data_IF_422603446226
#
_entry.id   IF_422603446226
#
_cell.length_a   1.000
_cell.length_b   1.000
_cell.length_c   1.000
_cell.angle_alpha   90.00
_cell.angle_beta   90.00
_cell.angle_gamma   90.00
#
_symmetry.space_group_name_H-M   'P 1'
#
loop_
_entity.id
_entity.type
_entity.pdbx_description
1 polymer ?
#
# COMPACT_ATOMS: atom_id res chain seq x y z
N UNK A 1 -20.55 6.43 -20.07
CA UNK A 1 -19.37 5.83 -20.96
C UNK A 1 -18.02 6.79 -20.98
N UNK A 2 -16.50 6.34 -20.46
CA UNK A 2 -16.30 7.28 -20.04
C UNK A 2 -15.44 7.68 -21.07
N UNK A 3 -15.81 9.02 -22.07
CA UNK A 3 -15.20 9.64 -22.65
C UNK A 3 -13.68 10.09 -22.68
N UNK A 4 -13.01 9.57 -23.76
CA UNK A 4 -11.49 9.58 -23.66
C UNK A 4 -11.28 11.24 -22.92
N UNK A 5 -10.25 11.35 -22.34
CA UNK A 5 -9.65 12.24 -21.71
C UNK A 5 -8.61 12.17 -22.21
N UNK A 6 -8.57 13.59 -23.40
CA UNK A 6 -7.47 13.79 -24.04
C UNK A 6 -5.91 13.46 -23.47
N UNK A 7 -5.33 12.51 -23.50
CA UNK A 7 -3.61 11.99 -22.95
C UNK A 7 -3.61 11.76 -21.72
N UNK A 8 -2.02 10.69 -21.51
CA UNK A 8 -2.33 10.13 -20.38
C UNK A 8 -1.40 10.76 -19.24
N UNK A 9 -1.89 11.44 -18.26
CA UNK A 9 -1.62 12.53 -16.91
C UNK A 9 -0.88 11.43 -16.20
N UNK A 10 -0.24 12.74 -14.90
CA UNK A 10 0.03 11.81 -14.04
C UNK A 10 -1.35 11.92 -12.60
N UNK A 11 -1.01 11.04 -11.95
CA UNK A 11 -1.91 11.22 -10.90
C UNK A 11 -1.09 11.64 -9.70
N UNK A 12 -0.77 13.09 -8.97
CA UNK A 12 0.10 13.61 -7.97
C UNK A 12 0.22 13.05 -6.90
N UNK A 13 1.14 13.14 -6.53
CA UNK A 13 1.10 13.27 -5.07
C UNK A 13 0.44 14.06 -4.20
N UNK A 14 -0.48 14.04 -3.25
CA UNK A 14 -1.24 15.03 -2.45
C UNK A 14 -0.39 15.99 -2.07
N UNK A 15 1.18 15.68 -1.79
CA UNK A 15 2.04 17.16 -1.51
C UNK A 15 1.67 18.29 -2.98
N UNK A 16 2.51 17.60 -3.77
CA UNK A 16 1.91 18.69 -4.60
C UNK A 16 1.20 18.73 -5.32
N UNK A 17 -0.19 18.78 -5.46
CA UNK A 17 -1.05 18.82 -5.57
C UNK A 17 -1.54 19.71 -4.50
N UNK A 18 -1.48 19.68 -3.56
CA UNK A 18 -1.80 20.85 -2.26
C UNK A 18 -0.82 22.05 -2.93
N UNK A 19 0.11 22.20 -3.53
CA UNK A 19 1.06 23.88 -4.23
C UNK A 19 0.25 23.90 -5.51
N UNK A 20 -0.19 23.07 -6.05
CA UNK A 20 -0.87 23.49 -7.72
C UNK A 20 -2.51 24.07 -7.15
N UNK A 21 -2.59 25.36 -7.25
CA UNK A 21 -3.63 26.20 -6.68
C UNK A 21 -4.65 26.01 -7.35
N UNK A 22 -4.67 25.43 -9.06
CA UNK A 22 -5.65 25.19 -9.97
C UNK A 22 -6.43 23.80 -10.12
N UNK A 23 -5.12 22.55 -9.58
CA UNK A 23 -5.62 21.39 -9.36
C UNK A 23 -6.60 21.15 -7.38
N UNK A 24 -6.09 21.94 -6.68
CA UNK A 24 -6.09 21.48 -5.15
C UNK A 24 -7.55 22.39 -5.01
N UNK A 25 -7.82 23.93 -5.57
CA UNK A 25 -8.96 24.41 -5.82
C UNK A 25 -10.43 23.37 -6.84
N UNK A 26 -9.91 22.68 -8.03
CA UNK A 26 -10.72 21.83 -8.62
C UNK A 26 -11.14 20.55 -7.97
N UNK A 27 -10.26 20.24 -7.17
CA UNK A 27 -10.53 18.56 -6.70
C UNK A 27 -11.13 19.10 -5.55
N UNK A 28 -11.15 20.15 -4.41
CA UNK A 28 -12.30 20.47 -3.45
C UNK A 28 -13.05 20.87 -3.98
N UNK A 29 -13.55 21.79 -5.15
CA UNK A 29 -15.22 22.09 -5.33
C UNK A 29 -15.40 20.70 -6.01
N UNK A 30 -14.89 19.80 -6.76
CA UNK A 30 -15.12 18.38 -6.90
C UNK A 30 -16.28 17.58 -5.98
N UNK A 31 -15.40 16.91 -5.01
CA UNK A 31 -15.61 16.50 -4.06
C UNK A 31 -16.71 17.35 -2.86
N UNK A 32 -16.87 18.86 -2.70
CA UNK A 32 -17.82 19.28 -2.02
C UNK A 32 -19.28 19.30 -3.22
N UNK A 33 -19.02 19.04 -4.24
CA UNK A 33 -20.02 18.88 -5.32
C UNK A 33 -20.51 17.82 -5.35
N UNK A 34 -19.81 16.32 -5.36
CA UNK A 34 -20.67 15.04 -5.20
C UNK A 34 -20.99 14.54 -3.79
N UNK A 35 -20.76 15.46 -2.67
CA UNK A 35 -21.12 15.47 -1.19
C UNK A 35 -21.96 16.05 -1.15
N UNK A 36 -22.23 17.29 -1.80
CA UNK A 36 -23.83 18.11 -1.58
C UNK A 36 -24.73 17.31 -2.46
N UNK A 37 -24.92 16.23 -3.03
CA UNK A 37 -25.94 15.73 -4.11
C UNK A 37 -26.60 15.30 -2.65
N UNK A 38 -28.20 14.97 -3.27
CA UNK A 38 -29.02 13.81 -2.53
C UNK A 38 -28.17 12.37 -2.28
N UNK A 39 -28.49 11.75 -1.43
CA UNK A 39 -27.50 10.83 -1.30
C UNK A 39 -28.57 9.77 -2.10
N UNK A 40 -29.58 10.15 -2.67
CA UNK A 40 -30.56 8.74 -3.97
C UNK A 40 -29.96 9.18 -5.09
N UNK A 41 -29.40 10.60 -5.24
CA UNK A 41 -28.33 10.63 -6.53
C UNK A 41 -27.42 9.38 -6.88
N UNK A 42 -27.65 9.31 -7.78
CA UNK A 42 -26.76 7.71 -8.34
C UNK A 42 -24.97 8.47 -8.47
N UNK A 43 -24.66 9.56 -8.68
CA UNK A 43 -23.46 10.31 -8.87
C UNK A 43 -23.17 11.10 -7.71
N UNK A 44 -23.99 10.79 -6.32
CA UNK A 44 -23.44 11.42 -4.92
C UNK A 44 -22.43 10.50 -4.52
N UNK A 45 -21.26 11.31 -4.02
CA UNK A 45 -20.46 10.81 -3.10
C UNK A 45 -21.50 9.22 -2.15
N UNK A 46 -22.52 9.79 -1.48
CA UNK A 46 -22.97 8.68 -0.81
C UNK A 46 -23.61 7.34 -1.60
N UNK A 47 -23.58 7.59 -2.73
CA UNK A 47 -23.96 6.38 -3.91
C UNK A 47 -22.87 5.38 -3.92
N UNK A 48 -21.93 6.16 -4.82
CA UNK A 48 -20.42 5.89 -5.40
C UNK A 48 -19.36 5.05 -3.89
N UNK A 49 -19.69 5.93 -2.76
CA UNK A 49 -19.05 5.26 -1.12
C UNK A 49 -19.72 4.08 -1.05
N UNK A 50 -21.20 4.07 -0.80
CA UNK A 50 -21.59 3.04 -0.83
C UNK A 50 -21.92 1.28 -1.78
N UNK A 51 -20.83 1.79 -3.01
CA UNK A 51 -20.63 0.40 -3.20
C UNK A 51 -19.90 -0.72 -2.81
N UNK A 52 -18.63 0.16 -2.32
CA UNK A 52 -18.17 -0.60 -1.19
C UNK A 52 -18.43 -1.69 -0.27
N UNK A 53 -19.48 -0.84 0.14
CA UNK A 53 -20.21 -1.71 1.16
C UNK A 53 -21.66 -1.61 1.36
N UNK A 54 -21.81 -0.60 2.75
CA UNK A 54 -23.13 -0.01 2.92
C UNK A 54 -23.46 0.91 2.75
N UNK A 55 -24.79 0.84 2.17
CA UNK A 55 -25.91 0.12 1.74
C UNK A 55 -25.71 -1.19 0.54
N UNK A 56 -26.19 -2.06 1.70
CA UNK A 56 -26.32 -3.21 0.27
C UNK A 56 -27.87 -3.28 -0.77
N UNK A 57 -27.11 -2.44 -1.53
CA UNK A 57 -28.22 -2.19 -2.87
C UNK A 57 -27.47 -2.11 -3.84
N UNK A 58 -28.07 -2.08 -5.11
CA UNK A 58 -27.69 -2.20 -6.53
C UNK A 58 -27.50 -1.25 -6.79
N UNK A 59 -26.55 -0.91 -7.49
CA UNK A 59 -25.52 0.25 -8.00
C UNK A 59 -25.81 0.29 -9.80
N UNK A 60 -26.71 1.52 -10.29
CA UNK A 60 -27.09 1.74 -11.49
C UNK A 60 -27.10 0.20 -12.36
N UNK A 61 -28.23 -0.44 -11.90
CA UNK A 61 -28.89 -1.47 -13.18
C UNK A 61 -29.90 -1.40 -13.45
N UNK A 62 -29.74 -1.81 -14.92
CA UNK A 62 -30.96 -1.62 -15.56
C UNK A 62 -32.05 -2.77 -15.52
N UNK A 63 -32.17 -3.78 -14.92
CA UNK A 63 -33.11 -4.45 -14.37
C UNK A 63 -32.08 -5.25 -12.74
N UNK A 64 -32.96 -4.97 -11.47
CA UNK A 64 -32.32 -5.12 -10.38
C UNK A 64 -32.52 -7.21 -10.41
N UNK A 65 -31.25 -7.76 -9.54
CA UNK A 65 -31.25 -8.72 -9.42
C UNK A 65 -32.17 -9.68 -8.84
N UNK A 66 -33.06 -10.72 -8.87
CA UNK A 66 -33.58 -11.67 -8.48
C UNK A 66 -33.20 -12.01 -7.32
N UNK A 67 -31.91 -12.03 -6.81
CA UNK A 67 -31.72 -12.80 -5.66
C UNK A 67 -30.07 -11.74 -5.21
N UNK A 68 -30.76 -10.43 -4.81
CA UNK A 68 -29.72 -9.52 -4.26
C UNK A 68 -28.47 -9.86 -3.06
N UNK A 69 -27.53 -10.14 -3.06
CA UNK A 69 -26.79 -10.38 -2.38
C UNK A 69 -26.38 -9.26 -1.31
N UNK A 70 -26.62 -9.88 0.35
CA UNK A 70 -26.88 -8.87 1.71
C UNK A 70 -25.23 -8.23 1.77
N UNK A 71 -24.71 -8.28 1.05
CA UNK A 71 -23.17 -7.71 0.76
C UNK A 71 -22.83 -6.42 0.08
N UNK A 72 -21.37 -5.99 0.52
CA UNK A 72 -20.72 -4.87 -0.64
C UNK A 72 -20.32 -5.01 -1.67
N UNK A 73 -19.83 -4.63 -2.83
CA UNK A 73 -19.53 -5.33 -4.25
C UNK A 73 -17.69 -4.83 -4.06
N UNK A 74 -17.32 -4.69 -2.32
CA UNK A 74 -15.86 -5.19 -2.92
C UNK A 74 -15.04 -6.07 -2.83
N UNK A 75 -13.98 -6.55 -3.21
CA UNK A 75 -13.54 -7.85 -2.89
C UNK A 75 -12.48 -7.91 -2.14
N UNK A 76 -12.34 -8.37 -0.93
CA UNK A 76 -11.53 -8.86 0.59
C UNK A 76 -11.30 -10.27 0.27
N UNK A 77 -10.28 -9.89 0.77
CA UNK A 77 -9.59 -11.69 1.05
C UNK A 77 -9.37 -12.33 -0.32
N UNK A 78 -9.42 -12.07 -1.73
CA UNK A 78 -9.78 -12.68 -2.74
C UNK A 78 -8.67 -11.88 -3.88
N UNK A 79 -8.16 -12.65 -4.57
CA UNK A 79 -7.48 -12.38 -5.73
C UNK A 79 -7.64 -11.28 -6.66
N UNK A 80 -8.79 -10.89 -6.67
CA UNK A 80 -9.39 -9.90 -7.04
C UNK A 80 -9.09 -8.55 -6.48
N UNK A 81 -8.92 -8.65 -5.47
CA UNK A 81 -8.98 -6.92 -4.45
C UNK A 81 -8.02 -5.70 -5.30
N UNK A 82 -6.74 -6.08 -5.77
CA UNK A 82 -6.12 -5.22 -6.60
C UNK A 82 -6.91 -4.75 -7.92
N UNK A 83 -7.61 -5.60 -8.65
CA UNK A 83 -8.06 -5.35 -9.79
C UNK A 83 -9.46 -5.07 -9.70
N UNK A 84 -10.16 -5.25 -8.62
CA UNK A 84 -11.54 -4.67 -8.52
C UNK A 84 -11.43 -2.61 -7.96
N UNK A 85 -10.32 -2.84 -7.13
CA UNK A 85 -10.18 -1.26 -6.30
C UNK A 85 -9.45 -0.40 -7.35
N UNK A 86 -9.00 -0.84 -8.20
CA UNK A 86 -8.41 0.34 -9.65
C UNK A 86 -9.46 0.64 -10.66
N UNK A 87 -10.50 0.07 -10.79
CA UNK A 87 -11.77 0.89 -11.57
C UNK A 87 -12.75 1.46 -10.11
N UNK A 88 -12.64 1.03 -9.07
CA UNK A 88 -13.49 1.59 -8.02
C UNK A 88 -13.04 3.05 -7.91
N UNK A 89 -11.87 3.03 -7.93
CA UNK A 89 -10.87 4.61 -7.62
C UNK A 89 -11.37 5.34 -9.14
N UNK A 90 -11.15 5.13 -10.16
CA UNK A 90 -11.56 5.57 -11.25
C UNK A 90 -12.97 6.03 -11.39
N UNK A 91 -13.85 5.20 -10.96
CA UNK A 91 -15.64 5.98 -11.32
C UNK A 91 -15.57 6.86 -10.25
N UNK A 92 -14.89 6.98 -9.05
CA UNK A 92 -14.70 8.46 -7.92
C UNK A 92 -14.15 9.57 -8.63
N UNK A 93 -13.14 9.08 -9.65
CA UNK A 93 -12.13 10.67 -9.64
C UNK A 93 -13.21 10.73 -11.15
N UNK A 94 -13.87 10.38 -11.86
CA UNK A 94 -14.46 10.57 -12.99
C UNK A 94 -16.00 11.72 -12.79
N UNK A 95 -16.79 11.12 -11.32
CA UNK A 95 -18.05 11.61 -11.18
C UNK A 95 -17.33 13.20 -10.61
N UNK A 96 -16.47 13.10 -9.72
CA UNK A 96 -15.52 14.11 -8.89
C UNK A 96 -15.33 15.27 -10.00
N UNK A 97 -14.67 14.91 -11.01
CA UNK A 97 -14.16 16.15 -12.02
C UNK A 97 -15.16 16.33 -13.07
N UNK A 98 -16.25 15.45 -13.54
CA UNK A 98 -17.39 16.04 -14.10
C UNK A 98 -18.18 16.70 -13.42
N UNK A 99 -18.67 16.35 -11.95
CA UNK A 99 -18.84 17.58 -10.97
C UNK A 99 -17.94 19.33 -11.13
N UNK A 100 -16.61 18.84 -10.83
CA UNK A 100 -16.20 20.01 -10.83
C UNK A 100 -16.23 21.06 -11.95
N UNK A 101 -15.63 20.38 -13.09
CA UNK A 101 -16.42 20.94 -14.85
C UNK A 101 -17.74 21.49 -14.64
N UNK A 102 -18.70 21.34 -13.92
CA UNK A 102 -20.06 22.00 -14.35
C UNK A 102 -20.34 23.12 -13.78
N UNK A 103 -19.37 23.35 -12.18
CA UNK A 103 -18.78 24.41 -11.62
C UNK A 103 -18.24 25.73 -11.90
N UNK A 104 -17.16 25.52 -13.06
CA UNK A 104 -16.23 27.01 -13.21
C UNK A 104 -17.06 27.53 -14.45
N UNK A 105 -17.00 29.04 -13.67
CA UNK A 105 -17.63 29.93 -14.32
C UNK A 105 -16.75 29.92 -15.25
N UNK A 106 -15.57 30.32 -15.03
CA UNK A 106 -14.67 30.72 -16.03
C UNK A 106 -14.08 29.55 -16.74
N UNK A 107 -14.26 28.82 -17.53
CA UNK A 107 -13.90 27.28 -18.14
C UNK A 107 -13.03 27.53 -19.17
N UNK A 108 -12.08 28.58 -19.84
CA UNK A 108 -11.25 28.74 -20.24
C UNK A 108 -10.29 28.72 -19.70
N UNK A 109 -10.39 29.37 -18.42
CA UNK A 109 -8.35 29.56 -17.70
C UNK A 109 -8.68 28.11 -17.12
N UNK A 110 -9.69 27.43 -17.05
CA UNK A 110 -9.55 26.28 -15.90
C UNK A 110 -9.96 24.50 -16.82
N UNK A 111 -10.34 25.03 -18.18
CA UNK A 111 -10.42 23.85 -19.12
C UNK A 111 -9.27 22.64 -19.10
N UNK A 112 -8.33 23.17 -19.03
CA UNK A 112 -6.77 22.05 -19.13
C UNK A 112 -6.82 21.77 -17.60
N UNK A 113 -6.40 22.45 -16.68
CA UNK A 113 -6.74 21.57 -15.06
C UNK A 113 -7.45 21.12 -14.67
N UNK A 114 -8.60 21.23 -15.36
CA UNK A 114 -9.94 20.14 -15.39
C UNK A 114 -9.23 19.03 -16.34
N UNK A 115 -9.51 18.85 -17.38
CA UNK A 115 -8.64 17.31 -18.10
C UNK A 115 -7.56 17.01 -17.47
N UNK A 116 -6.53 17.36 -16.99
CA UNK A 116 -5.42 17.19 -16.54
C UNK A 116 -5.50 16.87 -14.80
N UNK A 117 -6.43 17.04 -14.42
CA UNK A 117 -6.85 16.51 -13.06
C UNK A 117 -6.80 15.26 -13.00
N UNK A 118 -6.05 14.47 -11.95
CA UNK A 118 -6.69 13.43 -11.29
C UNK A 118 -6.59 12.92 -10.15
N UNK A 119 -7.21 11.96 -9.44
CA UNK A 119 -6.89 11.84 -7.59
C UNK A 119 -5.98 11.81 -7.19
N UNK A 120 -5.46 12.25 -6.30
CA UNK A 120 -4.00 12.54 -6.04
C UNK A 120 -3.59 10.72 -4.87
N UNK A 121 -2.69 10.90 -5.17
CA UNK A 121 -2.32 9.23 -3.69
C UNK A 121 -1.62 10.04 -3.14
N UNK A 122 -1.74 9.44 -2.14
CA UNK A 122 -0.68 9.45 -0.42
C UNK A 122 0.20 8.59 -0.07
N UNK A 123 1.47 9.44 -0.58
CA UNK A 123 2.59 8.59 0.02
C UNK A 123 2.75 9.01 1.16
N UNK A 124 2.72 7.82 1.90
CA UNK A 124 2.77 7.76 3.77
C UNK A 124 4.10 8.05 3.67
N UNK A 125 5.34 8.26 3.06
CA UNK A 125 6.83 8.65 3.22
C UNK A 125 6.82 10.28 2.91
N UNK A 126 5.23 11.28 2.67
CA UNK A 126 5.05 12.58 2.65
C UNK A 126 5.35 13.28 4.32
N UNK A 127 4.98 12.34 4.93
CA UNK A 127 5.27 12.54 6.80
C UNK A 127 6.91 12.76 7.33
N UNK A 128 7.61 12.86 6.10
CA UNK A 128 9.32 13.00 6.25
C UNK A 128 9.30 14.10 7.26
N UNK A 129 8.93 15.30 7.11
CA UNK A 129 9.46 16.67 7.89
C UNK A 129 9.73 15.78 9.62
N UNK A 130 11.03 16.18 9.58
CA UNK A 130 11.71 15.95 11.10
C UNK A 130 10.66 16.76 11.78
N UNK A 131 10.57 18.34 11.65
CA UNK A 131 9.60 18.84 12.75
C UNK A 131 8.07 19.58 11.60
N UNK A 132 7.06 19.48 12.26
CA UNK A 132 6.13 20.63 11.46
C UNK A 132 5.75 21.35 12.63
N UNK A 133 5.04 22.37 11.86
CA UNK A 133 4.99 23.59 12.40
C UNK A 133 3.29 23.64 12.78
N UNK A 134 2.89 23.55 14.45
CA UNK A 134 1.70 23.53 15.00
C UNK A 134 1.37 25.03 15.43
N UNK A 135 0.08 25.34 16.05
CA UNK A 135 0.30 26.31 17.30
C UNK A 135 -0.18 25.91 18.73
N UNK A 136 0.98 26.52 19.17
CA UNK A 136 1.09 26.18 20.37
C UNK A 136 -0.33 26.54 21.35
N UNK A 137 -0.27 26.08 22.56
CA UNK A 137 -1.54 26.03 23.77
C UNK A 137 -1.26 27.74 23.95
N UNK A 138 -0.33 29.24 23.74
CA UNK A 138 -0.97 29.81 24.02
C UNK A 138 -0.86 30.51 22.38
N UNK A 139 -1.20 30.09 21.47
CA UNK A 139 -1.68 30.73 20.02
C UNK A 139 -0.88 30.97 19.28
N UNK A 140 0.90 31.01 19.27
CA UNK A 140 1.77 31.11 18.76
C UNK A 140 2.06 30.03 18.11
N UNK A 141 3.12 30.45 16.12
CA UNK A 141 3.05 28.89 15.93
C UNK A 141 4.74 28.33 15.96
N UNK A 142 4.64 27.41 16.37
CA UNK A 142 5.80 26.42 16.88
C UNK A 142 6.57 25.56 16.42
N UNK A 143 7.54 25.07 16.14
CA UNK A 143 8.05 23.91 15.28
C UNK A 143 8.24 23.04 16.42
N UNK A 144 7.50 21.74 16.23
CA UNK A 144 7.61 20.80 16.92
C UNK A 144 8.28 19.31 15.92
N UNK A 145 8.63 18.56 17.18
CA UNK A 145 8.96 16.83 16.23
C UNK A 145 8.36 16.39 15.91
N UNK A 146 8.14 15.50 14.72
CA UNK A 146 6.90 15.30 13.36
C UNK A 146 6.23 14.34 14.61
N UNK A 147 5.54 13.69 15.35
CA UNK A 147 4.87 12.50 16.53
C UNK A 147 4.52 11.54 14.97
N UNK A 148 4.09 11.73 13.57
CA UNK A 148 4.14 11.37 13.07
C UNK A 148 4.70 10.12 12.40
N UNK A 149 6.22 10.74 12.11
CA UNK A 149 7.44 10.32 11.63
C UNK A 149 7.86 8.54 12.32
N UNK A 150 7.51 8.29 13.56
CA UNK A 150 7.19 7.26 13.91
C UNK A 150 6.53 5.78 12.94
N UNK A 151 5.73 6.30 12.72
CA UNK A 151 4.07 5.78 11.83
C UNK A 151 4.87 5.07 10.35
N UNK A 152 5.68 6.43 9.93
CA UNK A 152 5.83 6.91 8.43
C UNK A 152 7.20 5.68 8.08
N UNK A 153 8.18 5.29 9.35
CA UNK A 153 9.27 4.57 8.97
C UNK A 153 8.63 2.82 9.52
N UNK A 154 8.10 2.90 9.89
CA UNK A 154 7.13 1.47 10.07
C UNK A 154 6.41 1.12 8.40
N UNK A 155 5.97 2.02 8.12
CA UNK A 155 4.90 1.96 6.60
C UNK A 155 6.02 1.71 5.75
N UNK A 156 7.25 1.99 5.87
CA UNK A 156 7.88 2.36 5.07
C UNK A 156 8.56 0.79 4.76
N UNK A 157 8.91 0.49 5.84
CA UNK A 157 9.76 -1.22 5.59
C UNK A 157 8.73 -2.23 5.13
N UNK A 158 7.57 -1.69 5.77
CA UNK A 158 5.78 -3.08 5.32
C UNK A 158 6.05 -2.51 3.68
N UNK A 159 5.81 -1.59 3.22
CA UNK A 159 5.69 -0.97 2.15
C UNK A 159 6.70 -1.36 0.91
N UNK A 160 8.22 -1.39 1.59
CA UNK A 160 9.01 -1.68 0.76
C UNK A 160 9.38 -3.56 0.52
N UNK A 161 8.84 -4.42 1.69
CA UNK A 161 8.90 -5.86 1.75
C UNK A 161 7.72 -6.16 0.75
N UNK A 162 6.39 -5.60 1.04
CA UNK A 162 5.12 -5.66 0.50
C UNK A 162 5.60 -5.45 -0.93
N UNK A 163 6.68 -4.77 -2.28
CA UNK A 163 6.54 -4.49 -2.99
C UNK A 163 7.82 -5.51 -3.23
N UNK A 164 9.03 -5.38 -2.80
CA UNK A 164 10.00 -6.06 -3.33
C UNK A 164 9.61 -7.91 -3.64
N UNK A 165 9.69 -8.50 -2.46
CA UNK A 165 9.18 -9.73 -1.85
C UNK A 165 8.02 -10.94 -2.08
N UNK A 166 6.89 -9.91 -2.60
CA UNK A 166 6.11 -10.74 -3.98
C UNK A 166 6.30 -11.25 -4.92
N UNK A 167 6.43 -12.52 -5.45
CA UNK A 167 6.84 -13.07 -6.83
C UNK A 167 5.59 -14.02 -7.06
N UNK A 168 4.44 -14.01 -6.51
CA UNK A 168 3.02 -14.75 -6.79
C UNK A 168 2.15 -13.68 -5.94
N UNK A 169 1.06 -13.96 -7.41
CA UNK A 169 0.08 -12.98 -7.38
C UNK A 169 -0.92 -13.03 -6.05
N UNK A 170 -1.07 -14.30 -5.22
CA UNK A 170 -1.87 -14.71 -3.90
C UNK A 170 -1.12 -14.41 -2.88
N UNK A 171 0.04 -14.43 -3.03
CA UNK A 171 0.57 -13.10 -1.87
C UNK A 171 0.58 -12.11 -2.20
N UNK A 172 0.43 -11.65 -2.80
CA UNK A 172 0.65 -9.62 -3.15
C UNK A 172 -0.92 -9.68 -2.84
N UNK A 173 -1.91 -10.13 -3.80
CA UNK A 173 -3.31 -9.68 -4.36
C UNK A 173 -4.24 -9.68 -2.82
N UNK A 174 -3.54 -10.23 -1.97
CA UNK A 174 -4.71 -10.98 -1.23
C UNK A 174 -4.34 -11.36 0.51
N UNK A 175 -5.48 -10.91 1.55
CA UNK A 175 -4.81 -11.48 3.13
C UNK A 175 -5.23 -12.82 3.62
N UNK A 176 -5.78 -13.61 2.68
CA UNK A 176 -6.31 -15.16 2.63
C UNK A 176 -6.04 -16.21 1.99
N UNK A 177 -6.68 -17.47 2.16
CA UNK A 177 -6.29 -18.36 1.21
C UNK A 177 -7.34 -18.13 0.35
N UNK A 178 -7.23 -18.31 -1.06
CA UNK A 178 -8.45 -17.90 -2.16
C UNK A 178 -8.26 -18.97 -3.23
N UNK A 179 -9.24 -19.31 -3.37
CA UNK A 179 -9.31 -20.40 -4.71
C UNK A 179 -10.30 -19.44 -6.21
N UNK A 180 -10.07 -18.59 -5.87
CA UNK A 180 -10.79 -17.17 -6.73
C UNK A 180 -10.01 -17.45 -8.22
N UNK A 181 -10.75 -18.04 -9.24
CA UNK A 181 -10.15 -17.19 -10.89
C UNK A 181 -9.94 -16.18 -10.96
N UNK A 182 -9.12 -15.28 -11.60
CA UNK A 182 -8.58 -14.04 -11.83
C UNK A 182 -9.58 -13.75 -13.30
N UNK A 183 -10.21 -14.67 -13.89
CA UNK A 183 -11.13 -14.42 -14.87
C UNK A 183 -13.06 -14.19 -14.05
N UNK A 184 -12.46 -13.98 -13.47
CA UNK A 184 -13.71 -13.75 -12.99
C UNK A 184 -14.07 -12.01 -12.84
N UNK A 185 -14.97 -11.13 -13.82
CA UNK A 185 -15.35 -10.11 -14.18
C UNK A 185 -15.69 -9.26 -12.64
N UNK A 186 -15.37 -8.27 -12.52
CA UNK A 186 -15.96 -6.94 -11.51
C UNK A 186 -17.04 -6.68 -12.24
N UNK A 187 -17.91 -7.21 -11.92
CA UNK A 187 -19.54 -7.06 -12.59
C UNK A 187 -20.01 -5.97 -11.86
N UNK A 188 -19.00 -4.66 -10.90
CA UNK A 188 -19.59 -3.73 -10.82
C UNK A 188 -19.26 -2.64 -11.86
N UNK A 189 -18.49 -2.96 -12.92
CA UNK A 189 -17.91 -1.97 -13.59
C UNK A 189 -17.88 -2.25 -15.15
N UNK A 190 -18.52 -1.38 -15.82
CA UNK A 190 -18.70 -1.35 -17.35
C UNK A 190 -18.12 -0.49 -18.73
N UNK A 191 -17.31 -1.27 -19.13
CA UNK A 191 -16.44 -0.16 -20.21
C UNK A 191 -17.90 -0.17 -21.34
N UNK A 192 -19.00 -1.00 -21.58
CA UNK A 192 -19.95 -0.48 -22.09
C UNK A 192 -21.05 -0.78 -21.55
N UNK A 193 -22.29 -0.50 -22.03
CA UNK A 193 -23.57 -1.01 -21.53
C UNK A 193 -23.64 -2.57 -21.27
N UNK A 194 -23.28 -2.98 -22.33
CA UNK A 194 -23.06 -4.45 -22.36
C UNK A 194 -21.89 -5.21 -22.18
N UNK A 195 -20.90 -4.53 -21.60
CA UNK A 195 -19.77 -4.91 -21.50
C UNK A 195 -18.96 -4.98 -19.91
N UNK A 196 -18.76 -5.58 -19.66
CA UNK A 196 -18.11 -5.50 -18.16
C UNK A 196 -16.29 -5.19 -17.96
N UNK A 197 -15.57 -4.28 -17.17
CA UNK A 197 -14.52 -5.06 -17.17
C UNK A 197 -13.47 -6.21 -16.31
N UNK A 198 -12.34 -6.24 -17.36
CA UNK A 198 -11.83 -7.83 -16.53
C UNK A 198 -10.35 -7.27 -16.14
N UNK A 199 -9.93 -8.59 -15.01
CA UNK A 199 -8.57 -8.15 -14.36
C UNK A 199 -7.90 -7.99 -15.90
N UNK A 200 -7.77 -8.37 -17.33
CA UNK A 200 -6.87 -8.24 -18.16
C UNK A 200 -7.19 -6.85 -18.59
N UNK A 201 -7.98 -6.19 -18.55
CA UNK A 201 -8.64 -4.79 -19.26
C UNK A 201 -8.41 -3.40 -17.78
N UNK A 202 -7.80 -4.29 -16.71
CA UNK A 202 -7.21 -3.14 -15.65
C UNK A 202 -6.12 -2.80 -15.69
N UNK A 203 -5.52 -3.77 -16.13
CA UNK A 203 -3.98 -4.20 -16.13
C UNK A 203 -2.97 -2.72 -16.42
N UNK A 204 -3.39 -2.30 -17.40
CA UNK A 204 -2.82 -1.23 -17.58
C UNK A 204 -3.46 0.10 -17.81
N UNK A 205 -3.04 1.01 -17.09
CA UNK A 205 -3.37 2.43 -16.97
C UNK A 205 -3.70 3.32 -17.63
N UNK A 206 -2.79 3.14 -18.99
CA UNK A 206 -2.79 4.13 -19.89
C UNK A 206 -4.19 4.24 -20.34
N UNK A 207 -5.02 3.05 -20.55
CA UNK A 207 -6.64 2.67 -20.83
C UNK A 207 -7.28 3.69 -20.17
N UNK A 208 -6.71 4.13 -18.95
CA UNK A 208 -8.20 5.39 -18.72
C UNK A 208 -7.05 6.81 -18.12
N UNK A 209 -6.28 6.78 -19.22
CA UNK A 209 -6.04 8.16 -18.97
C UNK A 209 -4.90 8.37 -17.98
N UNK A 210 -4.49 7.63 -17.05
CA UNK A 210 -3.87 8.17 -15.98
C UNK A 210 -2.34 7.02 -15.87
N UNK A 211 -1.24 7.67 -15.60
CA UNK A 211 0.02 7.35 -14.99
C UNK A 211 0.77 7.72 -14.02
N UNK A 212 1.37 7.51 -13.32
CA UNK A 212 2.72 8.30 -12.05
C UNK A 212 3.87 8.79 -12.75
N UNK A 213 4.21 9.96 -11.48
CA UNK A 213 5.47 10.77 -12.21
C UNK A 213 6.70 9.80 -12.43
N UNK A 214 6.71 8.60 -11.64
CA UNK A 214 7.68 7.97 -11.95
C UNK A 214 7.93 7.11 -13.00
N UNK A 215 6.98 6.95 -13.62
CA UNK A 215 7.05 6.42 -15.25
C UNK A 215 7.66 7.85 -16.08
N UNK A 216 7.83 8.50 -15.83
CA UNK A 216 7.93 9.91 -17.14
C UNK A 216 8.98 9.56 -17.79
N UNK A 217 9.85 9.25 -17.23
CA UNK A 217 11.77 8.93 -17.63
C UNK A 217 11.68 7.58 -18.21
N UNK A 218 10.96 7.09 -18.51
CA UNK A 218 10.44 5.37 -18.59
C UNK A 218 9.94 5.56 -19.68
N UNK A 219 9.24 6.33 -20.12
CA UNK A 219 8.15 6.17 -21.29
C UNK A 219 9.07 5.36 -22.39
N UNK A 220 8.17 4.32 -23.36
CA UNK A 220 8.78 3.89 -24.33
C UNK A 220 10.00 2.93 -24.19
N UNK A 221 10.72 2.86 -23.18
CA UNK A 221 11.59 1.78 -22.29
C UNK A 221 11.11 0.49 -22.67
N UNK A 222 12.04 -0.80 -22.79
CA UNK A 222 11.55 -1.68 -22.52
C UNK A 222 11.53 -2.06 -21.16
N UNK A 223 10.86 -3.42 -21.21
CA UNK A 223 10.20 -4.19 -19.82
C UNK A 223 11.33 -4.20 -18.76
N UNK A 224 12.75 -4.13 -19.40
CA UNK A 224 13.63 -4.65 -18.61
C UNK A 224 13.88 -3.34 -17.84
N UNK A 225 13.85 -2.34 -18.62
CA UNK A 225 14.82 -0.62 -18.20
C UNK A 225 13.65 -0.56 -17.43
N UNK A 226 12.43 -0.66 -17.78
CA UNK A 226 11.24 -0.04 -16.55
C UNK A 226 11.37 -0.81 -15.05
N UNK A 227 11.08 -2.25 -15.29
CA UNK A 227 11.78 -3.07 -14.03
C UNK A 227 13.08 -2.37 -13.58
N UNK A 228 13.88 -2.35 -13.70
CA UNK A 228 15.35 -1.79 -13.31
C UNK A 228 15.30 -0.45 -12.75
N UNK A 229 14.65 0.23 -13.56
CA UNK A 229 14.79 1.69 -13.13
C UNK A 229 13.24 1.41 -11.69
N UNK A 230 12.36 0.95 -11.66
CA UNK A 230 11.45 1.08 -10.91
C UNK A 230 12.22 0.03 -9.24
N UNK A 231 12.93 -0.57 -9.67
CA UNK A 231 13.86 -1.42 -8.73
C UNK A 231 14.43 -0.12 -8.07
N UNK A 232 15.57 0.17 -8.43
CA UNK A 232 16.08 1.38 -8.37
C UNK A 232 15.45 2.54 -7.37
N UNK A 233 14.21 2.58 -7.94
CA UNK A 233 13.48 3.63 -7.24
C UNK A 233 12.91 3.18 -6.08
N UNK A 234 12.23 2.14 -5.76
CA UNK A 234 11.79 1.06 -4.73
C UNK A 234 12.82 1.42 -3.60
N UNK A 235 14.67 0.69 -3.72
CA UNK A 235 15.06 0.72 -2.93
C UNK A 235 15.63 2.17 -2.44
N UNK A 236 15.45 3.20 -2.94
CA UNK A 236 16.34 4.60 -2.71
C UNK A 236 15.12 4.91 -1.63
N UNK A 237 13.82 5.09 -2.58
CA UNK A 237 12.51 5.80 -2.11
C UNK A 237 12.20 4.74 -0.78
N UNK A 238 12.48 3.67 -0.42
CA UNK A 238 11.53 3.27 0.69
C UNK A 238 12.64 2.12 1.35
N UNK A 239 13.62 1.82 0.24
CA UNK A 239 14.58 0.92 1.06
C UNK A 239 14.97 1.56 2.55
N UNK A 240 15.64 0.72 3.24
CA UNK A 240 15.82 0.76 4.65
C UNK A 240 17.14 1.63 4.55
N UNK A 241 17.08 3.18 5.00
CA UNK A 241 18.53 4.14 4.82
C UNK A 241 19.42 3.90 5.79
N UNK A 242 19.40 2.77 6.73
CA UNK A 242 19.60 2.62 7.89
C UNK A 242 20.19 0.71 8.10
N UNK A 243 20.87 0.28 6.98
CA UNK A 243 21.91 -0.84 6.84
C UNK A 243 23.28 -0.22 6.73
N UNK A 244 23.91 0.48 7.70
CA UNK A 244 25.48 1.03 7.65
C UNK A 244 25.86 -0.30 8.06
N UNK A 245 25.62 -0.99 9.02
CA UNK A 245 25.79 -2.20 9.26
C UNK A 245 26.44 -3.43 8.69
N UNK A 246 25.72 -3.49 7.47
CA UNK A 246 26.29 -4.32 6.41
C UNK A 246 27.09 -3.58 5.09
N UNK A 247 27.20 -2.27 4.62
CA UNK A 247 28.49 -1.26 4.16
C UNK A 247 29.81 -1.39 4.80
N UNK A 248 29.59 -1.42 6.39
CA UNK A 248 30.60 -1.20 6.90
C UNK A 248 31.28 -2.56 7.88
N UNK A 249 30.71 -3.39 7.34
CA UNK A 249 31.04 -4.99 7.60
C UNK A 249 32.00 -5.40 6.38
N UNK A 250 31.43 -4.76 5.11
CA UNK A 250 31.90 -5.04 4.20
C UNK A 250 33.24 -4.08 3.91
N UNK A 251 33.07 -2.48 4.71
CA UNK A 251 34.30 -1.49 4.24
C UNK A 251 35.73 -1.88 5.14
N UNK A 252 35.38 -2.80 6.48
CA UNK A 252 36.00 -2.68 7.41
C UNK A 252 36.84 -3.98 6.95
N UNK A 253 37.02 -4.63 5.99
CA UNK A 253 37.72 -5.88 6.18
C UNK A 253 38.73 -5.84 4.94
N UNK A 254 38.51 -4.81 4.05
CA UNK A 254 39.70 -4.34 3.21
C UNK A 254 39.81 -5.39 2.02
N UNK A 255 38.67 -5.48 1.74
CA UNK A 255 38.38 -6.89 0.31
C UNK A 255 37.96 -6.08 -0.97
N UNK A 256 39.12 -6.81 -1.92
CA UNK A 256 38.86 -6.07 -3.53
C UNK A 256 37.99 -7.34 -4.37
N UNK A 257 36.51 -6.54 -4.85
CA UNK A 257 36.10 -7.01 -6.25
C UNK A 257 35.78 -8.73 -6.21
N UNK A 258 35.60 -9.47 -5.51
CA UNK A 258 34.74 -10.69 -5.46
C UNK A 258 33.48 -10.89 -5.00
N UNK A 259 32.63 -11.86 -5.57
CA UNK A 259 31.66 -11.75 -5.66
C UNK A 259 30.96 -12.68 -4.28
N UNK A 260 30.45 -11.57 -3.36
CA UNK A 260 30.54 -12.92 -2.10
C UNK A 260 29.12 -12.91 -2.42
N UNK A 261 28.19 -14.11 -1.65
CA UNK A 261 26.90 -14.32 -0.99
C UNK A 261 27.33 -14.48 0.15
N UNK A 262 26.31 -12.67 0.53
CA UNK A 262 26.23 -12.48 2.02
C UNK A 262 25.12 -13.46 2.59
N UNK A 263 24.93 -14.69 3.07
CA UNK A 263 23.94 -14.80 3.76
C UNK A 263 22.96 -14.09 5.30
N UNK A 264 22.31 -13.89 4.96
CA UNK A 264 21.66 -13.02 6.32
C UNK A 264 20.33 -14.14 6.58
N UNK A 265 19.41 -14.20 7.70
CA UNK A 265 18.60 -14.44 7.58
C UNK A 265 17.70 -13.34 8.15
N UNK A 266 16.66 -13.06 7.52
CA UNK A 266 15.15 -11.74 7.38
C UNK A 266 14.48 -12.19 8.27
N UNK A 267 14.52 -11.60 9.72
CA UNK A 267 13.75 -11.64 11.06
C UNK A 267 12.04 -11.10 11.15
N UNK A 268 11.30 -11.61 10.80
CA UNK A 268 9.66 -11.28 10.64
C UNK A 268 8.82 -11.64 11.77
N UNK A 269 7.86 -11.19 12.53
CA UNK A 269 6.75 -11.96 12.98
C UNK A 269 5.51 -12.07 12.33
N UNK A 270 5.49 -13.63 12.41
CA UNK A 270 4.53 -14.27 11.64
C UNK A 270 2.96 -14.43 12.18
N UNK A 271 1.86 -13.97 11.47
CA UNK A 271 1.06 -14.11 12.80
C UNK A 271 -0.35 -14.72 11.85
N UNK A 272 -1.04 -15.91 12.79
CA UNK A 272 -1.98 -16.67 11.12
C UNK A 272 -3.38 -16.75 12.05
N UNK A 273 -4.27 -16.54 12.19
CA UNK A 273 -5.71 -16.03 12.90
C UNK A 273 -6.75 -16.50 11.30
N UNK A 274 -7.98 -17.33 12.46
CA UNK A 274 -8.77 -17.25 11.60
C UNK A 274 -9.67 -16.35 10.68
N UNK A 275 -10.19 -15.41 10.01
CA UNK A 275 -10.69 -13.87 9.64
C UNK A 275 -12.25 -14.24 10.05
N UNK A 276 -12.61 -14.86 10.62
CA UNK A 276 -14.06 -15.00 11.15
C UNK A 276 -14.12 -16.02 12.34
N UNK A 277 -13.62 -15.61 13.14
CA UNK A 277 -13.09 -16.61 14.32
C UNK A 277 -13.98 -15.01 15.62
N UNK A 278 -13.50 -13.87 14.73
CA UNK A 278 -14.12 -12.63 15.23
C UNK A 278 -14.81 -11.69 14.34
N UNK A 279 -16.35 -11.27 15.01
CA UNK A 279 -16.93 -10.60 13.95
C UNK A 279 -16.86 -8.99 13.79
N UNK A 280 -15.49 -8.62 15.09
CA UNK A 280 -15.51 -7.40 14.75
C UNK A 280 -14.07 -7.45 14.37
N UNK A 281 -13.21 -5.90 14.42
CA UNK A 281 -12.23 -5.58 14.29
C UNK A 281 -11.57 -5.74 15.44
N UNK A 282 -10.35 -5.91 14.99
CA UNK A 282 -9.50 -6.25 16.13
C UNK A 282 -8.20 -5.47 15.84
N UNK A 283 -6.51 -5.56 16.82
CA UNK A 283 -5.37 -5.48 16.74
C UNK A 283 -4.77 -6.02 17.48
N UNK A 284 -3.42 -6.54 17.03
CA UNK A 284 -2.56 -6.72 17.60
C UNK A 284 -1.20 -5.88 17.73
N UNK A 285 -1.09 -5.39 19.10
CA UNK A 285 0.42 -4.56 19.09
C UNK A 285 1.50 -5.27 19.90
N UNK A 286 2.48 -5.18 19.06
CA UNK A 286 3.76 -5.70 19.58
C UNK A 286 4.06 -4.69 20.41
N UNK A 287 4.70 -5.39 21.66
CA UNK A 287 5.57 -4.26 22.57
C UNK A 287 7.60 -4.39 21.68
N UNK A 288 8.32 -3.68 21.65
CA UNK A 288 9.70 -3.29 20.96
C UNK A 288 9.01 -2.88 19.50
N UNK A 289 8.04 -2.93 18.93
CA UNK A 289 6.96 -2.35 18.49
C UNK A 289 7.16 -2.45 17.19
N UNK A 290 7.59 -3.57 16.18
CA UNK A 290 7.83 -3.75 14.79
C UNK A 290 7.22 -5.59 14.33
N UNK A 291 6.98 -5.84 13.36
CA UNK A 291 6.72 -6.80 12.70
C UNK A 291 7.68 -7.45 11.76
N UNK A 292 8.83 -6.08 11.42
CA UNK A 292 10.23 -6.74 10.98
C UNK A 292 11.17 -6.32 12.04
N UNK A 293 12.23 -6.82 12.31
CA UNK A 293 13.11 -7.28 13.22
C UNK A 293 14.53 -6.63 13.17
N UNK A 294 14.58 -7.01 11.83
CA UNK A 294 16.10 -6.91 11.29
C UNK A 294 16.92 -5.39 11.41
N UNK A 295 16.62 -4.13 11.65
CA UNK A 295 16.57 -3.14 11.66
C UNK A 295 17.16 -3.21 13.43
N UNK A 296 16.53 -3.78 14.05
CA UNK A 296 16.83 -3.95 15.80
C UNK A 296 17.92 -4.87 16.02
N UNK A 297 18.01 -5.95 15.31
CA UNK A 297 18.89 -6.99 15.37
C UNK A 297 20.01 -6.38 14.81
N UNK A 298 19.93 -5.51 13.66
CA UNK A 298 21.09 -4.77 13.36
C UNK A 298 22.02 -3.89 13.86
N UNK A 299 21.06 -3.05 14.79
CA UNK A 299 21.37 -1.59 15.90
C UNK A 299 21.86 -2.25 17.22
N UNK A 300 21.37 -3.52 17.62
CA UNK A 300 21.46 -3.84 19.27
C UNK A 300 22.75 -5.03 19.11
N UNK A 301 22.53 -6.05 18.12
CA UNK A 301 22.84 -7.13 18.28
C UNK A 301 24.40 -7.45 17.35
N UNK A 302 24.25 -6.77 16.30
CA UNK A 302 25.25 -6.96 14.85
C UNK A 302 25.34 -8.38 14.42
N UNK A 303 24.24 -9.06 14.66
CA UNK A 303 24.15 -10.98 14.30
C UNK A 303 23.07 -10.69 13.91
N UNK A 304 22.96 -11.91 12.89
CA UNK A 304 21.56 -12.31 12.06
C UNK A 304 21.77 -14.10 12.68
N UNK A 305 22.38 -14.57 13.16
CA UNK A 305 22.08 -16.08 13.80
C UNK A 305 21.03 -16.33 14.37
N UNK A 306 20.31 -17.13 14.21
CA UNK A 306 19.39 -18.16 15.16
C UNK A 306 19.52 -17.73 16.47
N UNK A 307 20.35 -18.67 17.17
CA UNK A 307 20.73 -18.36 18.19
C UNK A 307 20.86 -17.06 19.07
N UNK A 308 21.84 -16.11 18.75
CA UNK A 308 22.06 -14.90 18.96
C UNK A 308 20.73 -14.21 18.75
N UNK A 309 20.18 -14.62 17.84
CA UNK A 309 18.45 -13.62 17.93
C UNK A 309 18.16 -14.12 18.86
N UNK A 310 17.33 -15.78 18.64
CA UNK A 310 16.31 -16.01 19.77
C UNK A 310 16.72 -15.57 21.45
N UNK A 311 18.30 -15.41 21.82
CA UNK A 311 18.88 -14.44 23.03
C UNK A 311 18.30 -13.61 22.94
N UNK A 312 18.73 -12.74 21.78
CA UNK A 312 18.48 -11.75 21.89
C UNK A 312 17.16 -10.77 22.20
N UNK A 313 16.00 -11.48 21.87
CA UNK A 313 14.40 -11.60 21.22
C UNK A 313 14.25 -12.01 23.11
N UNK A 314 14.34 -13.08 23.60
CA UNK A 314 13.93 -13.39 25.05
C UNK A 314 14.55 -12.12 26.31
N UNK A 315 15.81 -11.74 26.13
CA UNK A 315 16.29 -10.72 26.40
C UNK A 315 15.53 -9.34 26.43
N UNK A 316 15.17 -8.96 25.61
CA UNK A 316 14.13 -8.07 25.66
C UNK A 316 12.52 -8.23 25.43
N UNK A 317 12.18 -9.34 25.99
CA UNK A 317 11.02 -10.06 26.43
C UNK A 317 9.76 -9.51 25.36
N UNK A 318 10.28 -9.58 24.20
CA UNK A 318 9.61 -9.74 23.12
C UNK A 318 7.88 -9.67 23.51
N UNK A 319 6.76 -9.13 23.29
CA UNK A 319 5.97 -9.40 23.84
C UNK A 319 4.50 -8.81 22.99
N UNK A 320 3.61 -9.38 22.94
CA UNK A 320 1.90 -8.67 22.33
C UNK A 320 0.77 -9.10 22.84
N UNK A 321 0.27 -7.75 22.72
CA UNK A 321 -1.39 -7.75 23.39
C UNK A 321 -1.98 -7.78 22.04
N UNK A 322 -3.47 -8.17 22.72
CA UNK A 322 -4.70 -8.59 21.84
C UNK A 322 -5.22 -7.50 22.11
N UNK A 323 -6.10 -6.71 20.96
CA UNK A 323 -6.81 -5.45 21.46
C UNK A 323 -8.74 -6.32 20.88
N UNK A 324 -9.30 -6.34 21.77
CA UNK A 324 -10.93 -6.24 21.06
C UNK A 324 -11.64 -6.35 22.01
N UNK A 325 -12.61 -6.77 21.59
CA UNK A 325 -14.12 -6.29 22.67
C UNK A 325 -14.78 -7.53 22.85
N UNK A 326 -14.36 -9.08 21.61
CA UNK A 326 -14.83 -10.11 21.73
C UNK A 326 -13.79 -10.98 22.31
N UNK A 327 -13.88 -12.32 23.09
CA UNK A 327 -13.07 -13.47 23.37
C UNK A 327 -12.16 -13.64 22.54
N UNK A 328 -10.86 -13.69 23.13
CA UNK A 328 -9.76 -13.83 21.42
C UNK A 328 -9.69 -14.77 21.24
N UNK A 329 -9.39 -15.11 19.40
CA UNK A 329 -9.71 -15.99 18.53
C UNK A 329 -7.95 -16.90 19.00
N UNK A 330 -8.17 -18.04 18.12
CA UNK A 330 -7.07 -18.78 17.88
C UNK A 330 -6.17 -18.51 17.14
N UNK A 331 -5.22 -18.15 17.93
CA UNK A 331 -3.93 -17.36 16.83
C UNK A 331 -2.59 -17.67 16.99
N UNK A 332 -1.75 -18.05 16.22
CA UNK A 332 -0.08 -18.57 16.14
C UNK A 332 0.41 -16.83 15.84
N UNK A 333 1.29 -16.70 16.92
CA UNK A 333 2.11 -15.85 16.44
C UNK A 333 3.75 -16.36 16.99
N UNK A 334 4.62 -16.26 16.39
CA UNK A 334 6.17 -16.60 15.83
C UNK A 334 7.02 -15.67 15.09
N UNK A 335 8.04 -15.95 15.46
CA UNK A 335 9.28 -15.28 15.01
C UNK A 335 9.71 -16.05 13.82
N UNK A 336 9.78 -15.79 12.23
CA UNK A 336 10.28 -16.76 11.12
C UNK A 336 11.76 -15.77 11.14
N UNK A 337 12.75 -16.73 10.85
CA UNK A 337 13.88 -16.20 10.20
C UNK A 337 13.97 -16.71 8.31
N UNK A 338 13.86 -15.98 7.26
CA UNK A 338 14.38 -16.56 5.92
C UNK A 338 15.57 -16.39 5.60
N UNK A 339 16.04 -16.90 5.13
CA UNK A 339 17.63 -16.95 4.62
C UNK A 339 17.35 -16.17 2.88
N UNK A 340 18.13 -15.07 3.06
CA UNK A 340 18.28 -14.33 2.22
C UNK A 340 19.68 -14.14 2.02
N UNK A 341 19.80 -14.62 0.25
CA UNK A 341 21.00 -14.10 0.31
C UNK A 341 21.28 -13.11 -0.94
N UNK A 342 22.16 -12.12 -0.15
CA UNK A 342 23.13 -11.27 -0.78
C UNK A 342 23.51 -11.34 -1.94
N UNK A 343 23.25 -12.10 -2.89
CA UNK A 343 24.33 -12.30 -3.91
C UNK A 343 24.66 -11.03 -4.82
N UNK A 344 25.43 -10.31 -4.79
CA UNK A 344 25.41 -9.39 -5.49
C UNK A 344 26.22 -9.76 -6.57
N UNK A 345 25.45 -10.77 -7.86
CA UNK A 345 26.49 -11.18 -8.97
C UNK A 345 26.53 -10.04 -9.86
N UNK A 346 27.74 -10.43 -10.48
CA UNK A 346 27.67 -9.43 -11.69
C UNK A 346 26.70 -8.88 -12.55
N UNK A 347 26.01 -7.40 -12.54
CA UNK A 347 24.94 -7.23 -13.05
C UNK A 347 23.37 -7.58 -12.31
N UNK A 348 23.52 -7.97 -10.89
CA UNK A 348 22.54 -8.13 -10.06
C UNK A 348 22.24 -7.23 -8.87
N UNK A 349 21.75 -6.54 -8.38
CA UNK A 349 21.65 -5.13 -7.72
C UNK A 349 20.47 -5.51 -6.33
N UNK A 350 19.81 -6.86 -5.88
CA UNK A 350 19.10 -7.05 -5.28
C UNK A 350 19.47 -8.63 -4.39
N UNK A 351 18.93 -8.43 -3.49
CA UNK A 351 18.71 -9.72 -2.23
C UNK A 351 17.98 -10.46 -3.14
N UNK A 352 18.20 -11.61 -2.86
CA UNK A 352 17.17 -12.92 -3.08
C UNK A 352 16.54 -14.06 -1.67
N UNK A 353 15.08 -14.02 -1.31
CA UNK A 353 15.34 -14.99 -0.97
C UNK A 353 15.53 -16.31 -1.02
N UNK A 354 16.45 -16.71 -0.60
CA UNK A 354 16.57 -18.68 -0.46
C UNK A 354 15.96 -19.29 -0.20
N UNK A 355 14.72 -19.40 -1.06
CA UNK A 355 13.63 -20.56 -0.93
C UNK A 355 13.85 -22.43 -0.93
N UNK A 356 15.33 -22.56 -0.64
CA UNK A 356 16.00 -23.58 -0.85
C UNK A 356 16.15 -23.85 0.24
N UNK A 357 16.39 -23.07 1.43
CA UNK A 357 16.57 -23.01 2.54
C UNK A 357 14.99 -22.89 3.51
N UNK A 358 15.66 -24.20 4.61
CA UNK A 358 14.25 -24.12 5.84
C UNK A 358 14.28 -23.11 6.83
N UNK A 359 12.87 -22.63 6.46
CA UNK A 359 12.78 -21.55 7.33
C UNK A 359 12.55 -21.57 8.90
N UNK A 360 13.60 -20.86 9.45
CA UNK A 360 14.05 -21.18 11.01
C UNK A 360 12.79 -20.09 11.64
N UNK A 361 12.16 -20.86 12.75
CA UNK A 361 10.93 -20.60 13.30
C UNK A 361 11.23 -20.92 14.84
N UNK A 362 11.23 -19.38 15.57
CA UNK A 362 10.90 -19.25 16.81
C UNK A 362 9.63 -19.06 17.92
N UNK A 363 9.50 -20.08 18.55
CA UNK A 363 7.46 -20.21 18.92
C UNK A 363 7.78 -19.53 20.43
N UNK A 364 9.12 -19.77 21.25
CA UNK A 364 9.10 -19.96 22.42
C UNK A 364 9.77 -18.03 22.98
N UNK A 365 9.88 -17.08 21.88
CA UNK A 365 10.46 -15.64 21.70
C UNK A 365 9.19 -14.92 22.55
N UNK A 366 8.20 -14.92 21.95
CA UNK A 366 7.12 -13.69 22.18
C UNK A 366 6.09 -14.66 23.36
N UNK A 367 5.57 -13.33 24.40
CA UNK A 367 4.71 -13.44 25.28
C UNK A 367 3.41 -12.99 25.20
N UNK A 368 2.33 -13.49 25.53
CA UNK A 368 1.20 -12.93 25.40
C UNK A 368 1.02 -11.82 26.44
N UNK A 369 0.63 -10.58 26.45
CA UNK A 369 0.35 -9.70 27.91
C UNK A 369 -1.46 -9.81 27.46
N UNK A 370 -1.71 -11.02 28.96
CA UNK A 370 -3.35 -10.41 29.59
C UNK A 370 -3.63 -8.99 29.23
N UNK A 371 -4.77 -8.95 28.65
CA UNK A 371 -5.50 -7.48 29.39
C UNK A 371 -5.66 -7.80 30.89
#
# INVERSE_FOLDING_TARGET
>A
TVDHIDGVKNCLDIVDLVQDDKFFILYARALQTIQARDQHAWDSYFQIAGIHGIPYTEYVKEQLSLNLCQAGYCTHGQTLFPVWHRPYVLLCEVFAIEAAKKSIVDIEAWAQAAQDLHLPFWDWEVIKNEQIRIVDYDGKKISVSNPLRLVADQVREKTYDMLVYNDKWELFSNHAESDDDLRYTPRTFYTSKDRAWTSANVADTSQFGYSCPEFNKLVGGSKEHIRDATDDFVDKHYGSRRLPGLAQAVTNSGFTSQVYELEMLDWLIHVTFRKFELNDSFTILFYFGFVHLDQYIARDKGSFNSNAVKEYLKGKKLSHKFFTDDEKPLMKVRVEGRTVTLALRPGQTRARIDKSHSIVTLDDVITCVSA
#
